data_IF_976524626846
#
_entry.id   IF_976524626846
#
_cell.length_a   1.000
_cell.length_b   1.000
_cell.length_c   1.000
_cell.angle_alpha   90.00
_cell.angle_beta   90.00
_cell.angle_gamma   90.00
#
_symmetry.space_group_name_H-M   'P 1'
#
loop_
_entity.id
_entity.type
_entity.pdbx_description
1 polymer ?
#
# COMPACT_ATOMS: atom_id res chain seq x y z
N UNK A 1 12.04 -14.81 -15.42
CA UNK A 1 11.09 -14.39 -14.43
C UNK A 1 9.96 -13.68 -14.71
N UNK A 2 9.64 -13.60 -15.75
CA UNK A 2 9.04 -12.79 -16.75
C UNK A 2 7.69 -12.48 -15.72
N UNK A 3 6.77 -13.65 -15.69
CA UNK A 3 5.64 -13.46 -15.04
C UNK A 3 5.56 -12.73 -13.98
N UNK A 4 6.55 -12.67 -12.79
CA UNK A 4 6.36 -11.82 -11.69
C UNK A 4 6.72 -10.38 -12.37
N UNK A 5 7.78 -9.86 -13.12
CA UNK A 5 8.21 -8.55 -14.10
C UNK A 5 6.31 -8.03 -14.59
N UNK A 6 6.04 -9.30 -15.43
CA UNK A 6 4.24 -8.47 -15.89
C UNK A 6 3.14 -8.76 -14.71
N UNK A 7 3.86 -8.91 -13.36
CA UNK A 7 2.89 -8.83 -12.87
C UNK A 7 2.21 -9.56 -11.60
N UNK A 8 2.27 -11.33 -12.20
CA UNK A 8 1.85 -12.10 -11.22
C UNK A 8 2.76 -12.39 -10.02
N UNK A 9 2.07 -13.41 -9.49
CA UNK A 9 2.56 -13.58 -7.81
C UNK A 9 2.70 -14.93 -7.08
N UNK A 10 3.70 -15.68 -7.21
CA UNK A 10 3.98 -16.69 -6.84
C UNK A 10 4.63 -17.57 -5.01
N UNK A 11 3.72 -18.35 -4.64
CA UNK A 11 4.08 -18.51 -3.40
C UNK A 11 5.46 -19.97 -3.65
N UNK A 12 5.95 -19.25 -3.07
CA UNK A 12 7.36 -20.22 -2.27
C UNK A 12 7.24 -21.04 -1.44
N UNK A 13 7.44 -22.69 -2.06
CA UNK A 13 7.38 -23.20 -0.72
C UNK A 13 8.90 -24.69 -1.08
N UNK A 14 8.58 -25.10 0.47
CA UNK A 14 10.02 -26.03 0.45
C UNK A 14 9.26 -27.32 1.41
N UNK A 15 9.38 -28.43 0.84
CA UNK A 15 8.86 -29.86 1.51
C UNK A 15 6.96 -29.35 1.69
N UNK A 16 6.84 -28.58 0.85
CA UNK A 16 4.91 -28.73 1.08
C UNK A 16 4.84 -27.46 1.75
N UNK A 17 5.69 -26.95 2.69
CA UNK A 17 5.72 -25.67 2.96
C UNK A 17 6.05 -24.57 2.82
N UNK A 18 4.85 -23.55 3.14
CA UNK A 18 5.55 -22.17 2.46
C UNK A 18 6.13 -21.39 3.24
N UNK A 19 7.02 -20.87 2.46
CA UNK A 19 8.17 -20.38 3.05
C UNK A 19 8.83 -18.33 2.88
N UNK A 20 8.04 -18.42 1.61
CA UNK A 20 7.84 -17.07 1.36
C UNK A 20 6.99 -16.18 0.07
N UNK A 21 6.78 -15.26 -0.19
CA UNK A 21 5.63 -14.78 -1.38
C UNK A 21 6.90 -13.87 -2.85
N UNK A 22 6.86 -14.33 -3.50
CA UNK A 22 7.50 -13.44 -4.61
C UNK A 22 6.56 -12.53 -5.26
N UNK A 23 6.47 -11.60 -5.40
CA UNK A 23 5.64 -10.45 -5.93
C UNK A 23 6.60 -9.60 -6.39
N UNK A 24 5.67 -9.04 -7.23
CA UNK A 24 6.42 -7.76 -8.20
C UNK A 24 6.74 -6.52 -7.62
N UNK A 25 7.90 -5.99 -7.92
CA UNK A 25 7.88 -5.07 -6.95
C UNK A 25 7.27 -3.82 -7.29
N UNK A 26 5.85 -3.20 -7.39
CA UNK A 26 5.49 -2.33 -7.51
C UNK A 26 6.60 -1.01 -7.04
N UNK A 27 6.86 -0.03 -8.12
CA UNK A 27 7.40 1.11 -8.29
C UNK A 27 6.77 1.96 -8.08
N UNK A 28 6.33 2.75 -6.74
CA UNK A 28 5.93 3.98 -6.22
C UNK A 28 6.29 5.13 -7.71
N UNK A 29 5.52 5.01 -8.48
CA UNK A 29 5.25 6.20 -9.89
C UNK A 29 5.21 7.35 -9.18
N UNK A 30 6.48 8.15 -9.27
CA UNK A 30 5.94 9.89 -9.05
C UNK A 30 4.81 10.60 -9.35
N UNK A 31 3.92 10.98 -8.66
CA UNK A 31 2.98 11.48 -9.24
C UNK A 31 3.19 13.08 -8.87
N UNK A 32 3.12 13.78 -9.59
CA UNK A 32 3.12 15.41 -9.83
C UNK A 32 2.22 15.76 -9.03
N UNK A 33 2.10 17.04 -7.67
CA UNK A 33 1.17 17.62 -6.66
C UNK A 33 -0.16 17.75 -8.08
N UNK A 34 0.57 18.67 -9.05
CA UNK A 34 -0.95 18.65 -9.99
C UNK A 34 -1.67 17.60 -10.42
N UNK A 35 -1.02 16.35 -11.00
CA UNK A 35 -1.73 15.79 -11.20
C UNK A 35 -2.43 14.53 -9.84
N UNK A 36 -1.98 14.98 -8.97
CA UNK A 36 -2.60 13.89 -8.18
C UNK A 36 -4.05 14.96 -7.87
N UNK A 37 -3.65 16.30 -7.52
CA UNK A 37 -5.20 17.52 -7.61
C UNK A 37 -5.80 16.87 -8.81
N UNK A 38 -5.59 17.00 -9.33
CA UNK A 38 -6.45 16.63 -11.20
C UNK A 38 -7.23 15.26 -11.02
N UNK A 39 -6.51 14.25 -10.38
CA UNK A 39 -7.01 13.22 -10.32
C UNK A 39 -8.15 13.19 -8.98
N UNK A 40 -7.94 13.97 -8.12
CA UNK A 40 -8.58 13.79 -7.05
C UNK A 40 -9.81 14.89 -6.68
N UNK A 41 -10.01 15.45 -7.86
CA UNK A 41 -11.23 16.23 -8.18
C UNK A 41 -12.73 15.76 -8.01
N UNK A 42 -12.36 14.41 -8.43
CA UNK A 42 -14.04 13.75 -7.88
C UNK A 42 -13.98 12.69 -6.50
N UNK A 43 -13.07 13.21 -5.71
CA UNK A 43 -12.82 12.42 -4.44
C UNK A 43 -13.86 13.28 -3.69
N UNK A 44 -14.36 12.19 -2.72
CA UNK A 44 -15.60 12.25 -1.74
C UNK A 44 -14.42 13.58 -1.28
N UNK A 45 -15.47 14.14 -0.19
CA UNK A 45 -14.79 15.34 0.85
C UNK A 45 -14.70 14.49 2.01
N UNK A 46 -13.26 14.50 2.81
CA UNK A 46 -12.86 14.10 3.84
C UNK A 46 -12.91 15.00 5.17
N UNK A 47 -13.38 14.49 6.33
CA UNK A 47 -13.58 15.42 7.57
C UNK A 47 -11.59 14.72 8.14
N UNK A 48 -10.60 15.40 8.02
CA UNK A 48 -9.35 14.90 8.06
C UNK A 48 -9.42 14.80 9.53
N UNK A 49 -9.77 15.25 10.62
CA UNK A 49 -10.12 15.36 11.82
C UNK A 49 -10.50 13.96 12.09
N UNK A 50 -11.89 13.59 11.64
CA UNK A 50 -12.46 12.80 12.11
C UNK A 50 -12.21 11.49 11.82
N UNK A 51 -11.60 11.72 10.14
CA UNK A 51 -11.05 10.52 9.59
C UNK A 51 -9.31 10.03 10.13
N UNK A 52 -8.64 11.08 11.16
CA UNK A 52 -7.63 10.53 11.93
C UNK A 52 -7.92 10.07 13.00
N UNK A 53 -8.99 10.19 14.20
CA UNK A 53 -9.29 9.74 14.80
C UNK A 53 -10.16 8.26 14.86
N UNK A 54 -10.89 8.11 13.45
CA UNK A 54 -11.26 6.47 13.46
C UNK A 54 -9.88 5.90 12.91
N UNK A 55 -8.76 6.37 12.42
CA UNK A 55 -7.46 5.58 12.56
C UNK A 55 -6.86 5.17 13.57
N UNK A 56 -6.89 5.97 14.42
CA UNK A 56 -6.02 5.60 15.70
C UNK A 56 -7.27 4.47 16.87
N UNK A 57 -8.68 4.62 16.17
CA UNK A 57 -9.58 3.80 16.42
C UNK A 57 -9.29 1.80 15.93
N UNK A 58 -9.35 2.12 14.43
CA UNK A 58 -9.17 1.06 13.91
C UNK A 58 -7.97 0.53 13.78
N UNK A 59 -7.13 1.20 13.68
CA UNK A 59 -5.35 0.83 13.76
C UNK A 59 -4.89 0.54 15.32
N UNK A 60 -4.14 -0.13 15.56
CA UNK A 60 -3.13 -0.22 16.84
C UNK A 60 -1.64 0.37 15.99
N UNK A 61 -1.92 1.90 15.66
CA UNK A 61 -0.73 2.81 15.11
C UNK A 61 -0.32 2.83 15.94
N UNK A 62 0.66 1.84 16.23
CA UNK A 62 2.02 2.05 17.20
C UNK A 62 2.83 2.92 16.02
N UNK A 63 3.37 4.03 16.78
CA UNK A 63 4.33 5.03 16.24
C UNK A 63 5.58 4.37 16.18
N UNK A 64 6.21 3.79 14.61
CA UNK A 64 7.98 3.25 14.97
C UNK A 64 8.63 4.04 15.30
N UNK A 65 8.29 5.82 15.21
CA UNK A 65 9.77 6.64 15.20
C UNK A 65 9.06 7.27 16.48
N UNK A 66 7.99 6.94 17.03
CA UNK A 66 7.86 7.66 18.61
C UNK A 66 9.53 7.36 19.75
N UNK A 67 10.36 8.24 19.85
CA UNK A 67 11.41 8.47 20.65
C UNK A 67 10.99 9.44 21.58
#
# INVERSE_FOLDING_TARGET
MDAVEHGETFTVTRDGREIAELAPRHVRRFVARHDFAAASRTAPHVDLVRFRAEQGEAFDLDDPYAR
#
